data_IF_523899476958
#
_entry.id   IF_523899476958
#
_cell.length_a   1.000
_cell.length_b   1.000
_cell.length_c   1.000
_cell.angle_alpha   90.00
_cell.angle_beta   90.00
_cell.angle_gamma   90.00
#
_symmetry.space_group_name_H-M   'P 1'
#
loop_
_entity.id
_entity.type
_entity.pdbx_description
1 polymer ?
#
# COMPACT_ATOMS: atom_id res chain seq x y z
N UNK A 1 -8.20 -12.87 -2.46
CA UNK A 1 -8.68 -13.57 -1.22
C UNK A 1 -8.68 -12.83 -0.25
N UNK A 2 -7.54 -12.84 0.38
CA UNK A 2 -7.75 -12.90 2.33
C UNK A 2 -7.72 -11.02 1.93
N UNK A 3 -6.68 -10.36 0.77
CA UNK A 3 -6.97 -9.00 1.27
C UNK A 3 -8.38 -8.63 1.29
N UNK A 4 -9.72 -9.06 0.92
CA UNK A 4 -10.86 -8.79 0.41
C UNK A 4 -11.06 -9.13 2.11
N UNK A 5 -11.20 -10.15 3.03
CA UNK A 5 -11.35 -10.31 4.36
C UNK A 5 -11.01 -9.74 5.41
N UNK A 6 -9.87 -8.87 5.20
CA UNK A 6 -9.04 -7.50 5.67
C UNK A 6 -10.01 -6.61 5.46
N UNK A 7 -10.08 -6.07 4.62
CA UNK A 7 -11.11 -4.97 3.96
C UNK A 7 -12.46 -5.34 5.05
N UNK A 8 -12.78 -6.09 4.50
CA UNK A 8 -14.18 -6.98 5.62
C UNK A 8 -14.48 -6.22 6.98
N UNK A 9 -13.07 -7.26 7.43
CA UNK A 9 -12.85 -6.92 8.98
C UNK A 9 -12.77 -5.48 9.61
N UNK A 10 -12.41 -4.83 8.77
CA UNK A 10 -12.10 -2.91 9.07
C UNK A 10 -13.54 -2.74 8.86
N UNK A 11 -14.22 -2.42 7.52
CA UNK A 11 -15.37 -2.44 7.77
C UNK A 11 -16.55 -2.96 8.98
N UNK A 12 -16.69 -4.10 9.17
CA UNK A 12 -16.96 -4.67 10.37
C UNK A 12 -16.91 -3.78 11.99
N UNK A 13 -15.70 -3.60 12.46
CA UNK A 13 -15.33 -3.89 13.31
C UNK A 13 -14.50 -2.26 13.70
N UNK A 14 -13.72 -1.80 12.83
CA UNK A 14 -13.52 -0.41 12.97
C UNK A 14 -13.88 0.68 12.40
N UNK A 15 -14.99 0.61 11.71
CA UNK A 15 -15.81 1.26 11.63
C UNK A 15 -17.07 1.96 11.93
N UNK A 16 -16.50 3.52 12.33
CA UNK A 16 -17.62 4.23 13.19
C UNK A 16 -18.27 4.42 12.87
N UNK A 17 -20.02 4.85 13.29
CA UNK A 17 -21.48 4.99 12.59
C UNK A 17 -21.50 6.22 11.85
N UNK A 18 -20.53 7.30 12.48
CA UNK A 18 -21.00 8.25 11.93
C UNK A 18 -19.67 8.89 11.16
N UNK A 19 -19.09 7.98 10.43
CA UNK A 19 -18.41 7.72 9.50
C UNK A 19 -16.96 7.52 10.52
N UNK A 20 -15.31 7.72 9.58
CA UNK A 20 -13.98 7.10 10.59
C UNK A 20 -13.61 5.86 10.36
N UNK A 21 -12.68 5.70 10.72
CA UNK A 21 -11.68 3.94 11.96
C UNK A 21 -11.34 4.69 13.02
N UNK A 22 -11.66 3.93 14.06
CA UNK A 22 -10.96 3.47 15.47
C UNK A 22 -10.47 2.22 15.44
N UNK A 23 -9.12 2.70 16.40
CA UNK A 23 -8.45 1.51 16.25
C UNK A 23 -9.06 0.82 17.80
N UNK A 24 -9.24 -0.38 17.73
CA UNK A 24 -9.67 -2.13 18.52
C UNK A 24 -8.77 -1.71 19.97
N UNK A 25 -9.29 -1.78 21.07
CA UNK A 25 -8.51 -2.58 22.42
C UNK A 25 -8.59 -3.76 22.90
N UNK A 26 -9.53 -4.63 21.97
CA UNK A 26 -8.70 -6.35 22.10
C UNK A 26 -9.74 -6.67 21.38
N UNK A 27 -8.97 -7.33 20.55
CA UNK A 27 -9.47 -8.19 19.02
C UNK A 27 -9.84 -9.67 19.62
N UNK A 28 -9.75 -10.25 20.67
CA UNK A 28 -10.25 -11.56 21.49
C UNK A 28 -11.63 -11.60 21.53
N UNK A 29 -12.06 -10.32 21.90
CA UNK A 29 -13.37 -9.20 22.72
C UNK A 29 -14.29 -9.48 21.21
N UNK A 30 -15.62 -9.94 21.26
CA UNK A 30 -16.87 -9.09 20.32
C UNK A 30 -17.96 -8.82 20.99
N UNK A 31 -18.38 -7.58 21.08
CA UNK A 31 -17.91 -7.03 20.04
C UNK A 31 -16.66 -6.07 20.87
N UNK A 32 -15.30 -5.98 19.88
CA UNK A 32 -14.71 -5.29 20.49
C UNK A 32 -14.71 -3.89 20.84
N UNK A 33 -13.71 -3.57 22.19
CA UNK A 33 -13.80 -2.41 22.99
C UNK A 33 -13.09 -1.36 21.30
N UNK A 34 -13.40 0.22 21.75
CA UNK A 34 -12.73 1.01 20.34
C UNK A 34 -12.34 2.16 21.33
N UNK A 35 -10.98 2.41 20.65
CA UNK A 35 -10.13 3.79 21.32
C UNK A 35 -10.56 4.69 20.23
N UNK A 36 -11.36 5.87 20.80
CA UNK A 36 -11.40 6.99 20.43
C UNK A 36 -10.43 7.73 19.64
N UNK A 37 -9.64 7.22 18.36
CA UNK A 37 -8.53 7.53 18.18
C UNK A 37 -8.27 6.72 16.64
N UNK A 38 -8.49 7.30 15.43
CA UNK A 38 -7.66 6.91 13.98
C UNK A 38 -6.15 7.15 14.23
N UNK A 39 -5.57 6.57 13.86
CA UNK A 39 -4.09 6.66 13.85
C UNK A 39 -4.08 7.32 12.07
N UNK A 40 -3.25 8.27 12.14
CA UNK A 40 -2.57 8.88 10.72
C UNK A 40 -2.06 7.43 9.79
N UNK A 41 -1.72 6.68 10.03
CA UNK A 41 -0.86 5.80 9.55
C UNK A 41 -2.27 5.00 8.80
N UNK A 42 -2.86 4.78 9.26
CA UNK A 42 -4.45 4.05 8.70
C UNK A 42 -4.29 4.74 7.49
N UNK A 43 -4.80 6.13 7.03
CA UNK A 43 -4.71 6.81 6.04
C UNK A 43 -3.65 6.98 4.93
N UNK A 44 -2.84 6.98 5.65
CA UNK A 44 -1.27 6.67 4.64
C UNK A 44 -0.70 5.17 3.96
N UNK A 45 -0.90 4.49 5.01
CA UNK A 45 -0.74 3.16 4.67
C UNK A 45 -1.57 2.49 4.58
N UNK A 46 -2.27 1.84 5.57
CA UNK A 46 -3.59 1.20 5.33
C UNK A 46 -4.00 0.79 3.75
N UNK A 47 -4.76 2.02 3.77
CA UNK A 47 -5.61 2.27 2.84
C UNK A 47 -5.19 2.48 1.30
N UNK A 48 -3.95 3.21 1.60
CA UNK A 48 -2.66 3.02 0.31
C UNK A 48 -2.67 1.62 -0.51
N UNK A 49 -2.15 0.81 0.72
CA UNK A 49 -2.18 -0.69 -0.37
C UNK A 49 -3.02 -1.52 -0.27
N UNK A 50 -4.70 -0.78 0.40
CA UNK A 50 -5.81 -1.38 0.05
C UNK A 50 -6.27 -1.10 -1.25
N UNK A 51 -6.19 0.15 -1.90
CA UNK A 51 -6.02 0.48 -3.22
C UNK A 51 -5.33 0.00 -3.90
N UNK A 52 -3.87 0.27 -4.10
CA UNK A 52 -3.05 -0.95 -4.82
C UNK A 52 -3.23 -2.19 -5.14
N UNK A 53 -3.76 -3.20 -4.24
CA UNK A 53 -4.19 -4.24 -3.86
C UNK A 53 -5.59 -4.72 -4.82
N UNK A 54 -6.66 -3.52 -4.79
CA UNK A 54 -7.33 -3.82 -5.32
C UNK A 54 -7.76 -3.03 -6.46
N UNK A 55 -6.92 -2.31 -7.29
CA UNK A 55 -6.47 -1.49 -8.27
C UNK A 55 -6.05 -1.98 -9.28
N UNK A 56 -6.32 -1.40 -10.57
CA UNK A 56 -6.12 -2.26 -11.71
C UNK A 56 -4.78 -1.88 -11.77
N UNK A 57 -3.94 -2.55 -12.35
CA UNK A 57 -1.90 -2.52 -12.52
C UNK A 57 -1.74 -1.11 -13.03
N UNK A 58 -2.81 -0.57 -14.40
CA UNK A 58 -2.26 0.38 -14.93
C UNK A 58 -2.15 1.56 -14.11
N UNK A 59 -2.56 1.84 -13.26
CA UNK A 59 -1.90 3.11 -12.05
C UNK A 59 -0.82 2.87 -11.87
N UNK A 60 -0.10 1.58 -11.54
CA UNK A 60 1.23 1.97 -11.54
C UNK A 60 1.39 0.76 -11.77
N UNK A 61 2.51 0.59 -12.88
CA UNK A 61 3.22 -0.22 -13.91
C UNK A 61 4.54 -0.89 -13.38
N UNK A 62 4.45 -1.65 -12.00
CA UNK A 62 5.83 -2.42 -11.47
C UNK A 62 6.65 -2.62 -12.28
N UNK A 63 6.73 -2.98 -13.30
CA UNK A 63 7.53 -3.52 -14.67
C UNK A 63 7.81 -2.25 -14.70
N UNK A 64 7.75 -1.07 -14.66
CA UNK A 64 8.75 0.55 -15.11
C UNK A 64 9.05 1.30 -14.19
N UNK A 65 8.75 0.92 -12.89
CA UNK A 65 9.07 1.82 -11.64
C UNK A 65 9.62 0.37 -10.77
N UNK A 66 10.81 1.12 -9.88
CA UNK A 66 11.65 0.34 -8.73
C UNK A 66 10.92 1.76 -7.55
N UNK A 67 10.23 1.13 -6.53
CA UNK A 67 10.27 1.86 -5.35
C UNK A 67 11.43 1.87 -4.10
N UNK A 68 11.41 2.88 -3.73
CA UNK A 68 12.60 3.14 -2.65
C UNK A 68 12.24 3.03 -1.05
N UNK A 69 12.79 2.55 -0.04
CA UNK A 69 12.72 2.46 1.02
C UNK A 69 11.71 3.18 1.56
N UNK A 70 11.12 4.57 1.16
CA UNK A 70 10.48 5.75 1.40
C UNK A 70 9.07 5.83 0.39
N UNK A 71 8.91 4.51 -0.67
CA UNK A 71 7.92 4.52 -1.63
C UNK A 71 8.07 5.39 -2.76
N UNK A 72 8.57 6.22 -3.05
CA UNK A 72 9.08 7.06 -4.07
C UNK A 72 9.28 6.11 -5.06
N UNK A 73 8.42 6.21 -6.32
CA UNK A 73 8.67 5.32 -7.48
C UNK A 73 9.69 5.72 -8.45
N UNK A 74 10.57 5.22 -8.63
CA UNK A 74 12.06 5.36 -9.46
C UNK A 74 11.44 4.91 -10.90
N UNK A 75 11.67 5.34 -11.97
CA UNK A 75 11.83 4.68 -13.72
C UNK A 75 13.01 3.64 -14.20
N UNK A 76 12.80 2.58 -14.17
CA UNK A 76 13.53 1.90 -14.90
C UNK A 76 14.76 2.53 -15.79
N UNK A 77 15.54 2.87 -15.77
CA UNK A 77 16.72 2.93 -17.27
C UNK A 77 16.51 1.13 -18.11
N UNK A 78 16.63 1.14 -19.09
CA UNK A 78 17.18 0.65 -19.74
C UNK A 78 17.76 1.00 -20.76
N UNK A 79 19.35 0.74 -20.45
CA UNK A 79 19.75 1.74 -21.49
C UNK A 79 19.84 0.78 -23.10
N UNK A 80 19.85 1.40 -23.87
CA UNK A 80 19.31 1.70 -25.56
C UNK A 80 21.04 0.83 -26.11
N UNK A 81 20.74 0.20 -26.90
CA UNK A 81 21.70 -0.49 -27.52
C UNK A 81 22.47 -0.09 -28.19
N UNK A 82 22.48 1.55 -27.91
CA UNK A 82 23.85 2.51 -28.79
C UNK A 82 24.77 2.56 -27.34
N UNK A 83 24.06 2.62 -26.36
CA UNK A 83 25.11 2.78 -24.79
C UNK A 83 25.72 1.57 -24.78
N UNK A 84 25.35 0.42 -25.84
CA UNK A 84 25.94 -0.77 -24.76
C UNK A 84 26.78 -0.94 -26.06
N UNK A 85 27.00 -0.16 -26.92
CA UNK A 85 28.01 -0.19 -28.11
C UNK A 85 29.22 0.67 -27.71
N UNK A 86 28.42 1.72 -27.55
CA UNK A 86 29.78 2.87 -26.73
C UNK A 86 30.48 2.23 -25.78
N UNK A 87 31.79 1.16 -26.07
CA UNK A 87 32.34 0.17 -25.27
C UNK A 87 33.12 1.08 -24.03
N UNK A 88 32.27 1.80 -22.73
CA UNK A 88 33.04 1.04 -21.34
C UNK A 88 33.30 0.06 -20.65
N UNK A 89 34.54 -0.09 -21.32
CA UNK A 89 35.36 -1.25 -21.14
C UNK A 89 35.94 -0.24 -19.41
N UNK A 90 35.46 -1.11 -18.05
CA UNK A 90 35.76 -0.76 -16.92
C UNK A 90 37.46 -1.40 -16.87
N UNK A 91 38.40 -0.66 -16.55
CA UNK A 91 39.84 -0.85 -16.61
C UNK A 91 39.68 -0.90 -14.86
#
# INVERSE_FOLDING_TARGET
EWGWKIFEAFEKYAKHETGGYTSLDDVTTIPPGRRDKMETFWLAETLKYLYLLFGDTDVLPLDKYVFNTEAHPLPIFMPSEEVRGAGWSRS
#
